data_IF_421683949691
#
_entry.id   IF_421683949691
#
_cell.length_a   1.000
_cell.length_b   1.000
_cell.length_c   1.000
_cell.angle_alpha   90.00
_cell.angle_beta   90.00
_cell.angle_gamma   90.00
#
_symmetry.space_group_name_H-M   'P 1'
#
loop_
_entity.id
_entity.type
_entity.pdbx_description
1 polymer ?
#
# COMPACT_ATOMS: atom_id res chain seq x y z
N UNK A 1 -5.12 -0.10 23.60
CA UNK A 1 -4.43 -0.63 22.02
C UNK A 1 -3.21 -0.42 22.28
N UNK A 2 -2.45 -1.51 21.81
CA UNK A 2 -1.04 -1.81 21.63
C UNK A 2 -0.66 -1.31 20.20
N UNK A 3 0.58 -0.52 20.06
CA UNK A 3 1.13 -0.37 18.71
C UNK A 3 0.90 -2.02 17.48
N UNK A 4 1.50 -2.59 17.99
CA UNK A 4 1.67 -3.93 17.40
C UNK A 4 -0.06 -4.18 17.12
N UNK A 5 -0.77 -3.82 17.49
CA UNK A 5 -2.08 -4.54 17.19
C UNK A 5 -2.99 -3.85 16.22
N UNK A 6 -2.64 -2.40 16.01
CA UNK A 6 -2.79 -1.77 14.84
C UNK A 6 -1.44 -1.54 13.51
N UNK A 7 -0.31 -1.36 13.74
CA UNK A 7 0.61 -1.84 12.57
C UNK A 7 1.49 -2.89 12.99
N UNK A 8 1.96 -4.00 11.95
CA UNK A 8 2.98 -4.49 12.77
C UNK A 8 4.03 -4.66 11.34
N UNK A 9 4.97 -4.86 11.01
CA UNK A 9 6.15 -5.62 9.88
C UNK A 9 5.57 -6.65 9.00
N UNK A 10 5.74 -6.74 7.72
CA UNK A 10 5.57 -8.08 7.61
C UNK A 10 6.75 -8.41 6.36
N UNK A 11 6.96 -9.01 6.05
CA UNK A 11 8.01 -9.56 4.20
C UNK A 11 7.13 -8.96 3.14
N UNK A 12 6.51 -8.48 3.32
CA UNK A 12 5.11 -7.73 2.17
C UNK A 12 5.36 -5.91 2.46
N UNK A 13 5.52 -5.34 3.85
CA UNK A 13 5.25 -4.35 4.33
C UNK A 13 5.21 -3.68 5.46
N UNK A 14 4.34 -2.84 6.08
CA UNK A 14 3.55 -2.68 7.05
C UNK A 14 2.27 -2.96 6.88
N UNK A 15 1.74 -3.97 7.90
CA UNK A 15 0.51 -4.39 7.57
C UNK A 15 -0.39 -3.62 8.76
N UNK A 16 -1.47 -3.85 8.71
CA UNK A 16 -2.17 -3.14 9.58
C UNK A 16 -3.51 -3.80 9.77
N UNK A 17 -3.25 -4.69 10.54
CA UNK A 17 -4.55 -6.18 10.74
C UNK A 17 -6.38 -5.76 10.97
N UNK A 18 -6.00 -4.11 11.92
CA UNK A 18 -7.78 -3.77 12.10
C UNK A 18 -8.11 -3.28 10.58
N UNK A 19 -7.77 -2.80 9.92
CA UNK A 19 -8.20 -2.67 8.40
C UNK A 19 -7.83 -3.79 7.51
N UNK A 20 -7.41 -4.45 7.19
CA UNK A 20 -6.97 -5.49 6.48
C UNK A 20 -6.49 -5.02 5.46
N UNK A 21 -4.96 -4.25 5.73
CA UNK A 21 -4.31 -3.68 4.16
C UNK A 21 -2.70 -3.23 4.60
N UNK A 22 -2.04 -3.21 3.45
CA UNK A 22 -0.79 -2.75 3.81
C UNK A 22 -0.60 -0.85 3.55
N UNK A 23 0.16 -0.89 3.79
CA UNK A 23 0.89 0.71 3.97
C UNK A 23 1.92 0.72 3.18
N UNK A 24 2.16 1.31 1.98
CA UNK A 24 3.30 0.81 1.19
C UNK A 24 3.99 -0.23 0.84
N UNK A 25 3.20 -1.41 0.55
CA UNK A 25 3.50 -2.55 0.19
C UNK A 25 5.08 -2.89 -0.97
N UNK A 26 6.26 -3.98 -0.60
CA UNK A 26 7.46 -4.10 -1.11
C UNK A 26 6.80 -5.23 -2.29
N UNK A 27 5.70 -5.83 -2.17
CA UNK A 27 5.37 -6.97 -2.62
C UNK A 27 3.96 -6.83 -2.80
N UNK A 28 3.11 -7.45 -4.12
CA UNK A 28 1.98 -7.80 -4.62
C UNK A 28 1.26 -7.91 -3.30
N UNK A 29 0.32 -7.34 -2.96
CA UNK A 29 -1.02 -8.04 -1.71
C UNK A 29 -2.40 -7.64 -2.23
N UNK A 30 -3.04 -8.05 -1.22
CA UNK A 30 -4.30 -7.86 -2.00
C UNK A 30 -5.32 -6.31 -1.47
N UNK A 31 -4.45 -5.82 -0.58
CA UNK A 31 -4.93 -4.32 -0.37
C UNK A 31 -4.28 -3.58 0.07
N UNK A 32 -3.87 -2.65 -0.65
CA UNK A 32 -2.52 -1.47 -1.06
C UNK A 32 -3.03 -0.12 -0.24
N UNK A 33 -2.62 0.44 0.57
CA UNK A 33 -2.62 2.00 1.03
C UNK A 33 -1.30 2.77 0.30
N UNK A 34 -0.90 3.10 -0.59
CA UNK A 34 -0.15 4.10 -0.87
C UNK A 34 -0.37 5.55 -0.57
N UNK A 35 0.80 5.68 0.02
CA UNK A 35 1.21 6.80 0.77
C UNK A 35 1.02 8.39 -0.35
N UNK A 36 1.85 7.74 -1.31
CA UNK A 36 2.59 9.55 -2.38
C UNK A 36 3.18 8.19 -3.36
N UNK A 37 3.28 9.10 -4.49
CA UNK A 37 3.42 8.52 -6.05
C UNK A 37 5.03 8.42 -6.13
N UNK A 38 6.15 8.21 -5.39
CA UNK A 38 7.24 7.88 -5.89
C UNK A 38 7.15 6.42 -5.56
N UNK A 39 8.49 5.60 -6.71
CA UNK A 39 8.64 4.59 -7.26
C UNK A 39 8.89 3.04 -6.49
N UNK A 40 9.32 3.49 -5.00
CA UNK A 40 9.70 2.79 -3.91
C UNK A 40 8.34 2.32 -3.15
N UNK A 41 7.55 3.29 -3.00
CA UNK A 41 5.81 3.11 -2.31
C UNK A 41 5.11 2.48 -3.47
N UNK A 42 4.76 3.43 -4.56
CA UNK A 42 3.46 2.81 -5.36
C UNK A 42 4.36 2.19 -6.18
N UNK A 43 3.46 0.52 -6.24
CA UNK A 43 4.35 -0.37 -6.89
C UNK A 43 3.01 -1.21 -7.98
N UNK A 44 3.21 -1.99 -8.62
CA UNK A 44 1.87 -2.69 -9.47
C UNK A 44 2.06 -3.54 -9.00
N UNK A 45 0.78 -4.54 -9.25
CA UNK A 45 0.83 -5.93 -9.11
C UNK A 45 -0.45 -5.57 -7.71
N UNK A 46 -0.93 -4.68 -7.25
CA UNK A 46 -2.06 -4.83 -5.61
C UNK A 46 -3.26 -5.40 -6.34
N UNK A 47 -4.02 -5.57 -6.00
CA UNK A 47 -5.80 -6.18 -6.48
C UNK A 47 -6.46 -5.07 -6.18
N UNK A 48 -6.43 -4.45 -5.13
CA UNK A 48 -7.00 -2.86 -4.34
C UNK A 48 -6.03 -1.98 -4.09
N UNK A 49 -6.16 -1.26 -4.72
CA UNK A 49 -5.52 0.26 -4.27
C UNK A 49 -6.16 1.34 -3.72
N UNK A 50 -6.09 1.83 -2.57
CA UNK A 50 -6.45 3.33 -2.09
C UNK A 50 -4.97 4.33 -2.05
N UNK A 51 -5.35 5.44 -2.66
CA UNK A 51 -4.64 6.54 -2.56
C UNK A 51 -5.37 7.74 -2.83
N UNK A 52 -4.51 8.84 -3.19
CA UNK A 52 -5.11 10.31 -3.03
C UNK A 52 -5.41 10.17 -5.37
N UNK A 53 -6.44 11.11 -5.65
CA UNK A 53 -6.45 10.97 -6.77
C UNK A 53 -5.09 11.11 -7.63
N UNK A 54 -4.09 12.10 -7.23
CA UNK A 54 -3.03 12.35 -7.68
C UNK A 54 -2.08 11.38 -7.72
N UNK A 55 -2.13 10.58 -6.96
CA UNK A 55 -1.13 9.28 -7.00
C UNK A 55 -1.73 8.14 -7.77
N UNK A 56 -2.80 7.95 -7.63
CA UNK A 56 -3.93 6.62 -8.85
C UNK A 56 -3.12 7.40 -10.02
N UNK A 57 -3.32 8.66 -10.40
CA UNK A 57 -3.34 9.41 -12.00
C UNK A 57 -1.77 8.81 -12.33
N UNK A 58 -0.46 8.96 -11.51
CA UNK A 58 0.51 8.42 -11.51
C UNK A 58 1.13 7.22 -12.06
N UNK A 59 0.47 6.34 -10.92
CA UNK A 59 0.28 4.98 -10.99
C UNK A 59 -0.53 4.28 -12.21
N UNK A 60 -1.36 5.30 -12.66
CA UNK A 60 -2.02 4.70 -13.81
C UNK A 60 -0.85 5.00 -14.75
N UNK A 61 -0.18 6.24 -15.21
CA UNK A 61 0.57 6.35 -16.07
C UNK A 61 1.51 5.90 -16.31
N UNK A 62 2.58 4.68 -14.99
CA UNK A 62 3.15 3.88 -15.20
C UNK A 62 2.96 2.79 -15.08
N UNK A 63 1.73 2.32 -15.19
CA UNK A 63 1.64 0.73 -15.16
C UNK A 63 0.35 0.44 -15.29
N UNK A 64 -0.21 1.31 -16.20
CA UNK A 64 -1.79 0.67 -16.53
C UNK A 64 -2.55 0.76 -16.14
#
# INVERSE_FOLDING_TARGET
MRFNQLLCSSPKGLYCPPGDFYIDPVRPVERALITHGHSDHARSGHTHVLATRETLDIMALRYG
#
